data_IF_945873498971
#
_entry.id   IF_945873498971
#
_cell.length_a   1.000
_cell.length_b   1.000
_cell.length_c   1.000
_cell.angle_alpha   90.00
_cell.angle_beta   90.00
_cell.angle_gamma   90.00
#
_symmetry.space_group_name_H-M   'P 1'
#
loop_
_entity.id
_entity.type
_entity.pdbx_description
1 polymer ?
#
# COMPACT_ATOMS: atom_id res chain seq x y z
N UNK A 1 -22.13 -7.71 4.69
CA UNK A 1 -21.74 -6.80 5.52
C UNK A 1 -22.66 -5.06 5.28
N UNK A 2 -23.58 -5.12 5.51
CA UNK A 2 -24.05 -3.22 4.90
C UNK A 2 -23.28 -2.63 5.34
N UNK A 3 -22.55 -1.90 5.13
CA UNK A 3 -21.44 -0.40 5.43
C UNK A 3 -22.20 0.77 5.27
N UNK A 4 -22.38 1.51 6.16
CA UNK A 4 -22.81 2.91 5.99
C UNK A 4 -22.12 3.55 4.61
N UNK A 5 -23.50 4.02 3.41
CA UNK A 5 -22.92 4.82 2.77
C UNK A 5 -22.39 6.56 3.07
N UNK A 6 -21.18 6.71 2.33
CA UNK A 6 -20.35 8.08 3.40
C UNK A 6 -21.06 8.89 2.73
N UNK A 7 -21.55 9.52 3.89
CA UNK A 7 -22.31 10.98 3.44
C UNK A 7 -21.59 12.37 3.15
N UNK A 8 -21.99 12.85 1.91
CA UNK A 8 -21.14 14.04 1.24
C UNK A 8 -20.67 15.31 2.89
N UNK A 9 -19.05 15.19 2.48
CA UNK A 9 -18.74 15.99 3.44
C UNK A 9 -19.23 17.91 4.03
N UNK A 10 -19.31 18.19 4.79
CA UNK A 10 -19.84 19.69 5.01
C UNK A 10 -19.08 20.52 5.31
N UNK A 11 -17.82 20.24 5.09
CA UNK A 11 -16.49 21.23 5.36
C UNK A 11 -16.58 22.19 3.95
N UNK A 12 -16.88 23.52 4.54
CA UNK A 12 -17.11 24.73 3.98
C UNK A 12 -16.20 24.91 3.06
N UNK A 13 -16.05 23.86 1.70
CA UNK A 13 -14.77 23.77 1.16
C UNK A 13 -14.53 25.58 0.02
N UNK A 14 -15.96 25.94 -0.10
CA UNK A 14 -15.98 26.98 -0.74
C UNK A 14 -15.31 28.45 -0.23
N UNK A 15 -14.83 28.27 1.06
CA UNK A 15 -13.94 29.35 1.75
C UNK A 15 -12.73 28.84 1.04
N UNK A 16 -12.06 27.76 0.91
CA UNK A 16 -10.81 27.77 0.43
C UNK A 16 -11.01 28.02 -1.04
N UNK A 17 -9.92 29.21 -1.31
CA UNK A 17 -9.08 29.12 -2.57
C UNK A 17 -8.42 28.50 -2.92
N UNK A 18 -7.40 28.30 -4.29
CA UNK A 18 -6.36 27.90 -4.17
C UNK A 18 -5.19 28.96 -4.44
N UNK A 19 -4.10 28.64 -4.20
CA UNK A 19 -3.20 29.88 -3.93
C UNK A 19 -3.15 30.35 -5.18
N UNK A 20 -2.54 31.11 -5.13
CA UNK A 20 -1.97 32.30 -6.76
C UNK A 20 -0.55 31.74 -6.64
N UNK A 21 -0.64 31.21 -7.97
CA UNK A 21 0.73 30.49 -8.76
C UNK A 21 1.62 31.73 -8.60
N UNK A 22 3.05 31.34 -8.47
CA UNK A 22 3.81 32.66 -9.46
C UNK A 22 3.63 32.34 -10.63
N UNK A 23 3.62 33.50 -11.61
CA UNK A 23 3.90 33.65 -12.38
C UNK A 23 5.73 33.63 -12.77
N UNK A 24 5.61 32.54 -14.03
CA UNK A 24 6.77 31.76 -14.69
C UNK A 24 6.27 31.76 -16.02
N UNK A 25 7.29 31.94 -17.15
CA UNK A 25 6.79 32.40 -18.24
C UNK A 25 7.34 30.88 -18.96
N UNK A 26 8.27 30.14 -18.41
CA UNK A 26 8.57 29.00 -18.93
C UNK A 26 8.37 27.47 -17.97
N UNK A 27 7.21 27.83 -17.50
CA UNK A 27 6.61 27.02 -16.86
C UNK A 27 5.86 26.13 -17.36
N UNK A 28 6.04 24.34 -17.58
CA UNK A 28 5.64 23.66 -18.45
C UNK A 28 4.53 22.57 -17.27
N UNK A 29 4.73 22.14 -16.39
CA UNK A 29 3.64 21.33 -15.64
C UNK A 29 3.28 21.93 -14.69
N UNK A 30 3.73 23.06 -13.91
CA UNK A 30 2.99 23.17 -12.48
C UNK A 30 1.67 24.19 -12.45
N UNK A 31 0.96 24.55 -13.96
CA UNK A 31 -0.36 24.95 -13.92
C UNK A 31 -1.23 24.03 -13.89
N UNK A 32 -1.20 22.57 -13.59
CA UNK A 32 -2.15 22.03 -13.77
C UNK A 32 -2.29 21.86 -11.98
N UNK A 33 -3.42 22.00 -11.57
CA UNK A 33 -4.46 22.11 -10.45
C UNK A 33 -5.33 20.47 -10.63
N UNK A 34 -5.10 20.17 -9.01
CA UNK A 34 -5.91 19.16 -8.51
C UNK A 34 -7.58 19.72 -8.33
N UNK A 35 -8.46 19.10 -9.23
CA UNK A 35 -9.89 19.12 -9.27
C UNK A 35 -10.53 18.41 -9.03
N UNK A 36 -10.14 17.10 -8.07
CA UNK A 36 -10.33 16.01 -7.69
C UNK A 36 -10.06 15.60 -6.79
N UNK A 37 -10.51 15.82 -5.05
CA UNK A 37 -9.98 14.56 -4.32
C UNK A 37 -8.41 13.20 -4.37
N UNK A 38 -7.51 13.13 -3.77
CA UNK A 38 -6.59 11.74 -4.09
C UNK A 38 -7.69 10.74 -3.29
N UNK A 39 -6.70 9.55 -3.81
CA UNK A 39 -7.44 8.73 -2.96
C UNK A 39 -6.73 8.44 -2.12
N UNK A 40 -7.32 7.96 -0.81
CA UNK A 40 -6.82 8.18 0.68
C UNK A 40 -6.28 6.56 0.83
N UNK A 41 -5.21 6.17 0.98
CA UNK A 41 -4.53 4.70 1.57
C UNK A 41 -4.75 4.73 3.17
N UNK A 42 -4.97 4.07 3.66
CA UNK A 42 -4.62 3.78 5.46
C UNK A 42 -3.85 2.88 5.38
N UNK A 43 -2.81 3.21 6.56
CA UNK A 43 -1.37 2.66 6.85
C UNK A 43 -1.80 2.72 8.06
N UNK A 44 -2.87 2.35 8.73
CA UNK A 44 -3.15 2.39 10.37
C UNK A 44 -2.91 0.58 10.68
N UNK A 45 -3.30 -0.40 9.86
CA UNK A 45 -2.94 -1.92 9.90
C UNK A 45 -1.70 -2.42 9.65
N UNK A 46 -0.50 -1.96 8.71
CA UNK A 46 0.78 -1.89 8.97
C UNK A 46 1.31 -1.23 9.48
N UNK A 47 1.72 -0.06 8.92
CA UNK A 47 2.70 0.83 9.79
C UNK A 47 2.11 1.39 10.76
N UNK A 48 0.91 1.48 11.36
CA UNK A 48 0.04 2.08 12.63
C UNK A 48 0.59 0.95 13.56
N UNK A 49 0.09 -0.43 12.99
CA UNK A 49 -0.34 -1.50 13.72
C UNK A 49 1.33 -1.88 14.46
N UNK A 50 2.55 -1.86 13.57
CA UNK A 50 4.31 -2.10 13.71
C UNK A 50 4.50 -1.13 14.73
N UNK A 51 3.95 0.06 14.79
CA UNK A 51 4.38 0.86 16.03
C UNK A 51 3.86 0.83 17.42
N UNK A 52 3.14 -0.23 17.59
CA UNK A 52 2.71 -0.08 18.39
C UNK A 52 3.26 -1.43 19.51
N UNK A 53 3.89 -0.98 20.72
CA UNK A 53 4.16 -1.70 21.71
C UNK A 53 3.80 -3.62 22.01
N UNK A 54 2.33 -2.94 21.80
CA UNK A 54 1.77 -4.71 21.87
C UNK A 54 1.00 -4.29 20.15
N UNK A 55 1.10 -5.32 19.73
CA UNK A 55 0.80 -5.15 17.98
C UNK A 55 -0.31 -5.91 17.99
N UNK A 56 -1.48 -5.41 17.11
CA UNK A 56 -3.23 -5.73 17.13
C UNK A 56 -2.74 -7.75 16.59
N UNK A 57 -3.42 -7.93 17.12
CA UNK A 57 -3.69 -9.81 17.10
C UNK A 57 -5.13 -9.55 15.79
N UNK A 58 -5.28 -10.62 15.22
CA UNK A 58 -6.37 -10.80 14.17
C UNK A 58 -7.95 -10.72 14.73
N UNK A 59 -8.24 -10.81 16.09
CA UNK A 59 -9.91 -9.89 15.80
C UNK A 59 -9.77 -8.65 16.50
N UNK A 60 -8.53 -7.51 16.62
CA UNK A 60 -8.46 -6.20 16.68
C UNK A 60 -8.48 -5.88 15.62
N UNK A 61 -7.71 -6.51 14.71
CA UNK A 61 -7.19 -6.13 13.22
C UNK A 61 -8.19 -6.35 12.74
N UNK A 62 -9.48 -7.10 12.42
CA UNK A 62 -10.91 -6.87 12.37
C UNK A 62 -11.59 -5.95 12.38
N UNK A 63 -11.73 -5.69 13.37
CA UNK A 63 -12.26 -4.57 14.33
C UNK A 63 -12.01 -3.20 13.90
N UNK A 64 -10.79 -2.89 13.61
CA UNK A 64 -9.87 -1.66 12.82
C UNK A 64 -10.34 -1.65 11.18
N UNK A 65 -10.11 -2.77 10.83
CA UNK A 65 -10.75 -2.73 9.66
C UNK A 65 -12.12 -2.58 8.81
N UNK A 66 -12.80 -2.80 9.70
CA UNK A 66 -14.52 -2.97 9.41
C UNK A 66 -14.46 -1.20 10.06
N UNK A 67 -13.96 -1.03 10.73
CA UNK A 67 -14.02 0.89 11.31
C UNK A 67 -13.71 1.43 10.47
N UNK A 68 -12.19 1.39 9.28
CA UNK A 68 -11.59 1.68 8.43
C UNK A 68 -12.97 2.06 6.94
N UNK A 69 -12.94 0.80 6.92
CA UNK A 69 -14.15 0.57 5.72
C UNK A 69 -15.85 1.46 5.95
N UNK A 70 -15.77 1.54 7.31
CA UNK A 70 -16.61 2.65 7.92
C UNK A 70 -16.37 3.91 7.44
N UNK A 71 -15.50 4.23 7.70
CA UNK A 71 -14.53 5.65 7.51
C UNK A 71 -14.76 6.18 5.92
N UNK A 72 -14.84 4.94 4.72
CA UNK A 72 -14.83 5.28 3.61
C UNK A 72 -13.59 4.93 2.95
N UNK A 73 -12.48 4.44 3.57
CA UNK A 73 -11.48 4.49 3.31
C UNK A 73 -11.65 3.35 1.72
N UNK A 74 -10.95 3.18 0.28
CA UNK A 74 -11.25 2.43 -0.30
C UNK A 74 -9.72 1.72 -0.75
N UNK A 75 -8.64 2.37 -0.02
CA UNK A 75 -7.52 1.79 -0.10
C UNK A 75 -6.81 1.45 1.12
N UNK A 76 -6.37 0.27 1.91
CA UNK A 76 -6.46 -0.02 3.13
C UNK A 76 -5.23 -0.94 3.11
N UNK A 77 -4.02 -1.00 3.61
CA UNK A 77 -2.68 -1.41 3.63
C UNK A 77 -3.02 -2.47 4.96
N UNK A 78 -3.07 -3.74 5.01
CA UNK A 78 -3.63 -4.16 6.03
C UNK A 78 -2.42 -5.25 6.39
N UNK A 79 -1.52 -5.06 6.39
CA UNK A 79 -0.28 -6.13 7.13
C UNK A 79 0.95 -6.07 5.72
N UNK A 80 2.17 -6.94 6.23
CA UNK A 80 2.80 -7.35 5.69
C UNK A 80 3.18 -9.14 5.69
N UNK A 81 2.07 -9.51 5.15
CA UNK A 81 1.73 -11.34 5.37
C UNK A 81 3.24 -12.31 5.04
N UNK A 82 4.71 -11.68 4.33
CA UNK A 82 5.82 -12.38 4.14
C UNK A 82 6.30 -12.55 5.72
N UNK A 83 6.00 -11.04 6.48
CA UNK A 83 7.28 -10.99 7.74
C UNK A 83 6.14 -11.67 8.79
N UNK A 84 5.49 -11.54 8.77
CA UNK A 84 4.87 -12.29 10.13
C UNK A 84 3.61 -13.30 9.77
N UNK A 85 3.55 -15.07 10.52
CA UNK A 85 2.15 -15.53 10.27
C UNK A 85 0.80 -14.72 10.88
N UNK A 86 0.60 -13.98 11.48
CA UNK A 86 -0.53 -12.76 11.90
C UNK A 86 -0.94 -12.24 10.96
N UNK A 87 -0.23 -11.39 10.29
CA UNK A 87 -0.96 -11.22 9.55
C UNK A 87 -0.73 -12.03 8.19
N UNK A 88 -0.76 -12.50 7.91
CA UNK A 88 -0.82 -13.69 6.77
C UNK A 88 -2.44 -14.41 7.12
N UNK A 89 -2.29 -14.98 8.32
CA UNK A 89 -3.59 -15.09 8.49
C UNK A 89 -4.75 -14.46 8.34
N UNK A 90 -4.07 -12.72 8.99
CA UNK A 90 -5.54 -12.06 8.81
C UNK A 90 -6.02 -11.72 7.38
N UNK A 91 -4.80 -11.84 6.43
CA UNK A 91 -4.95 -11.51 5.13
C UNK A 91 -5.68 -12.39 4.70
N UNK A 92 -5.48 -13.51 5.01
CA UNK A 92 -6.35 -14.58 4.25
C UNK A 92 -7.73 -14.95 4.86
N UNK A 93 -7.97 -14.63 6.21
CA UNK A 93 -8.97 -14.47 6.74
C UNK A 93 -10.29 -13.47 5.86
N UNK A 94 -9.79 -12.39 5.84
CA UNK A 94 -10.43 -11.05 5.17
C UNK A 94 -10.81 -11.42 3.63
N UNK A 95 -9.92 -12.47 2.86
CA UNK A 95 -10.11 -12.82 1.65
C UNK A 95 -11.14 -14.24 1.72
N UNK A 96 -11.10 -15.14 2.41
CA UNK A 96 -11.57 -16.25 2.62
C UNK A 96 -12.63 -16.27 3.12
N UNK A 97 -13.09 -15.28 4.26
CA UNK A 97 -14.52 -15.42 4.70
C UNK A 97 -15.34 -13.61 4.10
N UNK A 98 -14.72 -13.48 2.69
CA UNK A 98 -15.33 -12.35 1.80
C UNK A 98 -15.65 -11.22 2.53
N UNK A 99 -15.06 -10.77 3.38
CA UNK A 99 -15.25 -9.44 4.51
C UNK A 99 -14.90 -8.31 3.72
N UNK A 100 -14.14 -8.35 2.18
CA UNK A 100 -13.80 -7.44 1.61
C UNK A 100 -14.77 -6.58 1.15
N UNK A 101 -15.32 -5.42 0.91
CA UNK A 101 -16.31 -4.75 0.28
C UNK A 101 -15.70 -4.45 -1.78
N UNK A 102 -16.47 -4.77 -2.52
CA UNK A 102 -16.35 -4.93 -3.30
C UNK A 102 -15.46 -3.33 -3.93
N UNK A 103 -16.03 -2.65 -3.52
CA UNK A 103 -14.81 -0.84 -3.89
C UNK A 103 -13.94 -0.71 -2.73
N UNK A 104 -13.39 -1.72 -2.22
CA UNK A 104 -12.00 -1.78 -1.52
C UNK A 104 -11.16 -2.61 -1.96
N UNK A 105 -9.64 -1.86 -2.38
CA UNK A 105 -8.81 -2.66 -2.64
C UNK A 105 -8.02 -2.91 -1.12
N UNK A 106 -7.59 -4.01 -0.86
CA UNK A 106 -6.24 -4.33 0.12
C UNK A 106 -5.00 -4.39 -0.76
N UNK A 107 -3.96 -3.67 0.42
CA UNK A 107 -2.85 -3.39 -0.21
C UNK A 107 -1.92 -4.08 1.19
N UNK A 108 -0.57 -4.57 0.70
CA UNK A 108 0.14 -5.47 1.27
C UNK A 108 1.59 -5.16 1.33
N UNK A 109 2.32 -5.09 2.28
CA UNK A 109 3.99 -4.64 2.02
C UNK A 109 4.51 -5.91 1.69
N UNK A 110 5.60 -5.86 0.76
CA UNK A 110 7.21 -6.91 0.32
C UNK A 110 8.03 -6.30 0.46
N UNK A 111 8.75 -6.59 0.87
CA UNK A 111 10.51 -6.47 0.62
C UNK A 111 11.08 -6.64 -0.77
N UNK A 112 11.91 -6.42 -1.70
CA UNK A 112 12.41 -6.86 -3.14
C UNK A 112 13.41 -8.11 -2.34
N UNK A 113 13.04 -9.15 -2.01
CA UNK A 113 13.38 -10.23 -1.93
C UNK A 113 12.46 -11.69 -2.49
N UNK A 114 12.88 -12.53 -3.19
CA UNK A 114 12.09 -13.38 -3.77
C UNK A 114 11.52 -14.50 -2.59
N UNK A 115 11.53 -14.90 -2.00
CA UNK A 115 10.71 -15.33 -0.76
C UNK A 115 9.64 -15.17 -0.55
N UNK A 116 9.59 -13.75 -0.04
CA UNK A 116 8.85 -12.66 0.62
C UNK A 116 8.09 -12.18 -0.36
N UNK A 117 8.06 -12.23 -1.52
CA UNK A 117 7.25 -11.87 -2.56
C UNK A 117 6.16 -12.78 -3.22
N UNK A 118 6.86 -14.17 -3.07
CA UNK A 118 6.27 -14.94 -3.34
C UNK A 118 5.07 -15.48 -2.48
N UNK A 119 5.81 -15.44 -1.22
CA UNK A 119 5.05 -15.17 0.03
C UNK A 119 3.48 -14.44 0.09
N UNK A 120 4.04 -13.22 -0.48
CA UNK A 120 2.98 -12.19 -0.40
C UNK A 120 1.77 -12.67 -1.63
N UNK A 121 2.12 -13.00 -2.99
CA UNK A 121 1.50 -13.53 -3.87
C UNK A 121 0.48 -14.54 -3.32
N UNK A 122 0.99 -15.60 -2.18
CA UNK A 122 -0.10 -16.58 -1.90
C UNK A 122 -1.20 -16.06 -0.73
N UNK A 123 -0.47 -15.10 0.05
CA UNK A 123 -1.74 -14.51 0.58
C UNK A 123 -2.66 -13.27 0.19
N UNK A 124 -2.27 -13.04 -1.24
CA UNK A 124 -3.66 -11.63 -1.64
C UNK A 124 -4.06 -13.19 -2.36
N UNK A 125 -4.05 -14.49 -2.93
CA UNK A 125 -4.80 -15.63 -3.90
C UNK A 125 -6.02 -15.11 -3.59
N UNK A 126 -6.90 -14.87 -4.50
CA UNK A 126 -8.34 -15.12 -4.52
C UNK A 126 -9.17 -13.93 -3.67
N UNK A 127 -8.33 -12.95 -3.69
CA UNK A 127 -8.99 -11.64 -3.57
C UNK A 127 -9.40 -10.97 -4.90
N UNK A 128 -10.48 -10.34 -5.05
CA UNK A 128 -11.03 -9.62 -6.23
C UNK A 128 -9.80 -8.66 -6.48
N UNK A 129 -9.08 -7.87 -6.01
CA UNK A 129 -8.20 -7.16 -6.54
C UNK A 129 -7.11 -6.67 -5.18
N UNK A 130 -6.12 -6.36 -5.68
CA UNK A 130 -4.79 -6.01 -4.37
C UNK A 130 -4.08 -5.48 -4.99
N UNK A 131 -3.36 -4.54 -3.85
CA UNK A 131 -1.88 -3.66 -4.05
C UNK A 131 -0.67 -4.58 -3.83
N UNK A 132 0.02 -4.16 -4.49
CA UNK A 132 1.25 -5.59 -4.16
C UNK A 132 2.29 -4.14 -3.96
N UNK A 133 2.87 -3.48 -2.76
CA UNK A 133 3.67 -2.25 -2.45
C UNK A 133 4.95 -3.33 -1.91
N UNK A 134 5.49 -2.89 -3.13
CA UNK A 134 7.01 -3.18 -3.33
C UNK A 134 8.03 -2.12 -2.33
N UNK A 135 8.74 -2.55 -1.61
CA UNK A 135 9.98 -1.85 -1.04
C UNK A 135 11.76 -2.46 -1.09
N UNK A 136 11.93 -1.43 -1.16
CA UNK A 136 13.61 -1.81 -0.65
C UNK A 136 14.62 -0.24 -0.52
N UNK A 137 15.11 -0.13 0.67
CA UNK A 137 15.74 0.58 0.86
C UNK A 137 17.07 1.57 0.19
N UNK A 138 17.15 2.20 0.03
CA UNK A 138 18.25 3.01 -0.89
C UNK A 138 19.19 4.01 -0.61
N UNK A 139 18.77 4.50 0.70
CA UNK A 139 19.75 5.49 0.91
C UNK A 139 21.53 4.65 1.07
N UNK A 140 22.62 5.81 1.41
CA UNK A 140 23.69 6.27 1.48
C UNK A 140 24.38 4.58 2.55
N UNK A 141 23.61 4.78 3.54
CA UNK A 141 23.93 3.89 5.14
C UNK A 141 23.46 2.02 4.59
N UNK A 142 22.46 1.78 4.33
CA UNK A 142 21.97 0.47 3.41
C UNK A 142 22.86 -0.03 2.11
N UNK A 143 22.70 0.91 1.71
CA UNK A 143 23.76 0.33 0.40
C UNK A 143 25.43 -0.26 0.86
N UNK A 144 25.67 0.87 1.91
CA UNK A 144 27.31 0.25 2.25
C UNK A 144 27.36 -0.69 3.09
N UNK A 145 26.33 -1.02 4.32
CA UNK A 145 26.39 -1.80 5.41
C UNK A 145 25.70 -2.78 5.42
N UNK A 146 24.26 -2.81 4.72
CA UNK A 146 23.67 -4.01 4.42
C UNK A 146 23.62 -4.68 3.23
N UNK A 147 23.97 -3.93 2.21
CA UNK A 147 23.79 -4.77 0.93
C UNK A 147 25.35 -4.64 0.19
N UNK A 148 26.66 -3.66 0.66
CA UNK A 148 27.73 -3.80 0.31
C UNK A 148 27.16 -3.68 -1.49
N UNK A 149 26.44 -2.41 -1.68
CA UNK A 149 26.09 -2.36 -3.29
C UNK A 149 26.30 -0.52 -3.50
N UNK A 150 26.41 -0.97 -4.72
CA UNK A 150 26.47 0.78 -5.35
C UNK A 150 25.21 1.02 -5.39
N UNK A 151 24.93 2.20 -6.43
CA UNK A 151 23.00 2.84 -6.97
C UNK A 151 22.86 1.77 -8.10
N UNK A 152 23.46 0.98 -8.89
CA UNK A 152 23.14 0.22 -10.04
C UNK A 152 22.62 -1.15 -9.47
N UNK A 153 23.44 -1.28 -8.14
CA UNK A 153 22.98 -2.71 -7.41
C UNK A 153 21.81 -2.65 -6.85
N UNK A 154 22.23 -1.43 -6.09
CA UNK A 154 20.38 -1.00 -5.55
C UNK A 154 19.48 -1.05 -6.80
N UNK A 155 19.27 -0.31 -7.83
CA UNK A 155 18.36 -0.29 -8.84
C UNK A 155 18.54 -1.90 -8.91
N UNK A 156 19.10 -2.89 -9.73
CA UNK A 156 18.87 -4.16 -10.17
C UNK A 156 17.89 -4.79 -9.26
N UNK A 157 17.97 -4.55 -7.34
CA UNK A 157 17.41 -5.21 -6.75
C UNK A 157 15.85 -4.74 -6.93
N UNK A 158 15.43 -3.26 -6.93
CA UNK A 158 13.62 -3.17 -7.48
C UNK A 158 13.81 -3.53 -8.71
N UNK A 159 13.89 -3.52 -9.79
CA UNK A 159 13.72 -3.44 -11.06
C UNK A 159 13.90 -5.32 -11.11
N UNK A 160 14.87 -6.43 -10.67
CA UNK A 160 14.66 -7.69 -10.58
C UNK A 160 13.47 -8.22 -9.60
N UNK A 161 13.76 -7.30 -8.70
CA UNK A 161 11.90 -7.74 -7.89
C UNK A 161 10.60 -7.43 -8.56
N UNK A 162 10.75 -6.36 -8.98
CA UNK A 162 9.61 -5.12 -9.98
C UNK A 162 9.07 -6.67 -11.07
N UNK A 163 10.27 -7.33 -11.59
CA UNK A 163 9.48 -7.93 -12.94
C UNK A 163 9.56 -9.39 -12.21
N UNK A 164 9.82 -10.07 -11.18
CA UNK A 164 9.15 -11.33 -10.47
C UNK A 164 7.98 -10.87 -9.96
N UNK A 165 7.62 -9.83 -9.57
CA UNK A 165 6.23 -9.36 -9.49
C UNK A 165 5.13 -9.35 -10.87
N UNK A 166 5.76 -8.96 -11.33
CA UNK A 166 5.19 -8.85 -12.88
C UNK A 166 4.92 -10.63 -13.62
N UNK A 167 5.69 -11.29 -13.21
CA UNK A 167 5.62 -12.78 -13.46
C UNK A 167 5.13 -13.66 -12.93
N UNK A 168 4.71 -13.12 -11.40
CA UNK A 168 3.76 -13.68 -10.60
C UNK A 168 2.07 -13.44 -10.84
N UNK A 169 2.13 -12.17 -11.88
CA UNK A 169 0.41 -12.06 -11.72
C UNK A 169 0.26 -13.25 -12.62
N UNK A 170 0.50 -13.95 -13.57
CA UNK A 170 -0.15 -15.10 -13.64
C UNK A 170 -0.17 -16.13 -13.15
N UNK A 171 0.10 -16.22 -11.65
CA UNK A 171 -0.38 -17.02 -10.69
C UNK A 171 -1.62 -17.34 -9.80
N UNK A 172 -2.28 -15.29 -10.13
CA UNK A 172 -3.26 -15.83 -9.57
C UNK A 172 -4.21 -14.66 -10.28
N UNK A 173 -4.68 -15.48 -11.24
CA UNK A 173 -5.23 -15.13 -12.85
C UNK A 173 -6.70 -13.95 -11.96
N UNK A 174 -7.47 -15.25 -10.99
CA UNK A 174 -8.60 -14.68 -10.33
C UNK A 174 -8.53 -12.84 -9.48
N UNK A 175 -7.20 -12.61 -9.37
CA UNK A 175 -7.02 -11.27 -8.65
C UNK A 175 -6.27 -10.05 -9.83
N UNK A 176 -7.09 -9.10 -9.53
CA UNK A 176 -6.85 -7.90 -10.59
C UNK A 176 -5.49 -7.29 -9.40
N UNK A 177 -4.16 -7.53 -9.67
CA UNK A 177 -3.08 -6.84 -9.20
C UNK A 177 -2.54 -5.50 -9.74
N UNK A 178 -2.05 -4.89 -8.74
CA UNK A 178 -1.75 -3.48 -9.03
C UNK A 178 -0.56 -3.48 -8.13
N UNK A 179 0.37 -2.21 -9.17
CA UNK A 179 2.01 -2.58 -7.90
C UNK A 179 2.12 -0.65 -7.51
N UNK A 180 2.62 -0.62 -5.96
CA UNK A 180 3.37 0.25 -5.68
C UNK A 180 4.63 -0.04 -5.56
N UNK A 181 5.54 1.33 -5.72
CA UNK A 181 7.09 0.87 -5.17
C UNK A 181 7.65 2.22 -4.15
N UNK A 182 8.11 1.89 -2.95
CA UNK A 182 8.57 2.82 -2.20
C UNK A 182 10.00 2.57 -1.86
N UNK A 183 10.73 3.59 -2.86
CA UNK A 183 12.28 3.71 -2.33
C UNK A 183 12.95 4.09 -1.05
N UNK A 184 12.72 3.38 -0.08
CA UNK A 184 12.61 2.95 1.42
C UNK A 184 14.21 4.25 1.77
N UNK A 185 14.01 5.03 2.84
CA UNK A 185 15.05 6.36 3.46
C UNK A 185 15.58 6.79 2.13
N UNK A 186 14.99 7.16 0.85
CA UNK A 186 14.99 7.69 -0.34
C UNK A 186 15.68 9.25 0.05
N UNK A 187 15.74 9.68 0.55
CA UNK A 187 16.18 11.40 1.07
C UNK A 187 17.83 11.05 2.05
N UNK A 188 18.57 9.88 2.21
CA UNK A 188 19.67 9.74 2.69
C UNK A 188 20.72 9.27 1.53
#
# INVERSE_FOLDING_TARGET
MNFPEQTPSKMPVHRYSSFIPVELTDRTWPDKKMTAAPKWSSVDLRDGNQALIDPMDTPRKLAMFKLLVAMGYKEIEVGFPSASQTDFDFVRKIIDEGLIPDDVIIQVLTQAREPLIRRTFEAVKGSKQAIIHLYNSTSTLPRRVVFGLDKEGIKKIATDAAQLCLDLVSTVPETKISFEYSPESYTG
#
